data_IF_805090376862
#
_entry.id   IF_805090376862
#
_cell.length_a   1.000
_cell.length_b   1.000
_cell.length_c   1.000
_cell.angle_alpha   90.00
_cell.angle_beta   90.00
_cell.angle_gamma   90.00
#
_symmetry.space_group_name_H-M   'P 1'
#
loop_
_entity.id
_entity.type
_entity.pdbx_description
1 polymer ?
#
# COMPACT_ATOMS: atom_id res chain seq x y z
N UNK A 1 -33.62 0.65 -4.50
CA UNK A 1 -32.30 0.28 -5.11
C UNK A 1 -31.60 0.85 -4.93
N UNK A 2 -31.60 2.69 -5.26
CA UNK A 2 -31.01 3.14 -5.58
C UNK A 2 -29.91 3.55 -4.12
N UNK A 3 -30.91 4.05 -3.17
CA UNK A 3 -30.35 4.32 -1.95
C UNK A 3 -29.45 3.05 -1.37
N UNK A 4 -29.57 1.99 -1.36
CA UNK A 4 -28.89 1.07 -1.25
C UNK A 4 -27.15 0.78 -2.11
N UNK A 5 -27.14 1.26 -3.73
CA UNK A 5 -26.43 1.09 -4.05
C UNK A 5 -25.31 2.38 -3.70
N UNK A 6 -25.87 3.88 -3.74
CA UNK A 6 -25.15 4.42 -3.00
C UNK A 6 -24.73 4.16 -2.07
N UNK A 7 -25.10 3.74 -0.29
CA UNK A 7 -24.76 3.13 0.61
C UNK A 7 -23.75 2.39 0.59
N UNK A 8 -23.36 1.46 -0.12
CA UNK A 8 -22.54 0.43 -0.83
C UNK A 8 -21.49 1.19 -1.60
N UNK A 9 -21.69 2.22 -2.52
CA UNK A 9 -20.00 2.50 -3.30
C UNK A 9 -19.21 3.38 -1.95
N UNK A 10 -20.17 4.06 -1.14
CA UNK A 10 -19.67 4.70 0.20
C UNK A 10 -18.25 4.10 0.89
N UNK A 11 -19.80 2.99 1.74
CA UNK A 11 -18.88 1.77 2.25
C UNK A 11 -17.40 1.01 1.84
N UNK A 12 -17.45 0.52 0.56
CA UNK A 12 -16.70 0.32 -0.38
C UNK A 12 -15.56 1.13 -0.47
N UNK A 13 -15.74 2.36 -0.92
CA UNK A 13 -14.17 3.20 -0.88
C UNK A 13 -14.10 3.89 0.51
N UNK A 14 -14.94 3.64 1.59
CA UNK A 14 -14.05 3.90 2.68
C UNK A 14 -13.11 2.35 2.98
N UNK A 15 -13.53 1.56 2.99
CA UNK A 15 -13.06 -0.12 3.03
C UNK A 15 -12.00 0.22 2.83
N UNK A 16 -11.97 0.58 1.15
CA UNK A 16 -10.61 0.65 0.15
C UNK A 16 -9.79 1.64 0.76
N UNK A 17 -9.89 2.62 0.64
CA UNK A 17 -8.63 4.02 1.70
C UNK A 17 -8.39 3.50 2.96
N UNK A 18 -9.24 3.23 3.46
CA UNK A 18 -9.09 2.81 5.21
C UNK A 18 -8.53 1.62 5.41
N UNK A 19 -8.37 0.54 4.85
CA UNK A 19 -7.42 -0.86 5.41
C UNK A 19 -6.43 -0.18 4.41
N UNK A 20 -6.98 0.29 3.33
CA UNK A 20 -5.11 0.42 1.99
C UNK A 20 -3.80 1.17 2.74
N UNK A 21 -4.55 2.44 3.60
CA UNK A 21 -3.61 3.34 4.39
C UNK A 21 -3.04 2.52 6.03
N UNK A 22 -3.53 1.82 6.24
CA UNK A 22 -3.03 0.82 7.55
C UNK A 22 -1.68 0.26 7.21
N UNK A 23 -1.65 -0.23 6.00
CA UNK A 23 -0.45 -0.88 5.77
C UNK A 23 0.87 -0.14 5.55
N UNK A 24 0.60 0.29 4.81
CA UNK A 24 1.58 1.91 4.35
C UNK A 24 1.89 2.36 5.86
N UNK A 25 1.10 3.03 6.23
CA UNK A 25 1.63 4.01 7.61
C UNK A 25 2.48 3.42 8.69
N UNK A 26 1.90 2.30 9.12
CA UNK A 26 2.55 1.00 10.02
C UNK A 26 4.04 0.82 9.36
N UNK A 27 4.01 0.44 7.94
CA UNK A 27 4.89 -0.03 7.67
C UNK A 27 6.13 1.29 7.09
N UNK A 28 5.74 2.41 6.81
CA UNK A 28 6.79 3.71 6.82
C UNK A 28 7.15 3.83 8.01
N UNK A 29 6.27 3.67 8.79
CA UNK A 29 6.47 4.24 10.74
C UNK A 29 7.51 3.33 11.03
N UNK A 30 7.98 1.88 10.61
CA UNK A 30 8.75 1.08 10.92
C UNK A 30 10.49 1.39 10.48
N UNK A 31 10.05 1.82 9.08
CA UNK A 31 11.18 2.46 8.55
C UNK A 31 11.90 3.54 8.87
N UNK A 32 10.76 4.52 9.29
CA UNK A 32 11.02 5.95 10.00
C UNK A 32 11.69 6.13 11.27
N UNK A 33 11.25 5.04 11.94
CA UNK A 33 11.88 4.55 13.49
C UNK A 33 13.29 4.33 13.71
N UNK A 34 13.66 3.25 12.82
CA UNK A 34 14.85 2.58 12.25
C UNK A 34 15.79 3.59 11.89
N UNK A 35 15.21 4.57 11.39
CA UNK A 35 16.04 5.90 10.59
C UNK A 35 16.76 6.91 11.50
N UNK A 36 15.73 6.98 12.78
CA UNK A 36 16.01 7.75 13.65
C UNK A 36 16.94 7.11 14.22
N UNK A 37 16.96 5.86 15.12
CA UNK A 37 17.88 5.22 15.55
C UNK A 37 19.22 4.72 15.24
N UNK A 38 19.69 4.61 13.63
CA UNK A 38 20.30 4.69 12.91
C UNK A 38 21.17 6.00 12.69
N UNK A 39 20.84 7.23 12.56
CA UNK A 39 20.90 8.52 12.60
C UNK A 39 21.48 8.95 13.96
N UNK A 40 21.02 8.28 14.88
CA UNK A 40 21.55 8.99 16.04
C UNK A 40 22.72 8.07 16.53
N UNK A 41 22.94 6.99 16.17
CA UNK A 41 23.33 6.39 16.60
C UNK A 41 25.36 5.87 15.79
N UNK A 42 25.19 7.04 14.34
CA UNK A 42 26.08 7.33 13.29
C UNK A 42 25.84 8.05 12.38
N UNK A 43 25.81 9.50 12.95
CA UNK A 43 24.99 10.93 12.44
C UNK A 43 25.75 10.94 10.88
N UNK A 44 27.17 10.92 10.45
CA UNK A 44 28.11 10.77 9.47
C UNK A 44 27.61 10.22 8.61
N UNK A 45 26.19 9.08 8.53
CA UNK A 45 25.86 8.49 7.50
C UNK A 45 24.16 8.27 7.17
N UNK A 46 23.58 9.53 7.78
CA UNK A 46 22.57 10.35 7.46
C UNK A 46 22.27 10.43 6.33
N UNK A 47 22.92 10.81 5.68
CA UNK A 47 22.77 11.17 4.09
C UNK A 47 21.99 9.39 3.37
N UNK A 48 22.95 9.05 4.09
CA UNK A 48 22.65 6.80 2.81
C UNK A 48 21.21 6.58 3.76
N UNK A 49 21.61 6.61 5.36
CA UNK A 49 20.48 6.36 5.71
C UNK A 49 18.75 6.49 5.45
N UNK A 50 18.80 8.27 5.27
CA UNK A 50 17.21 8.85 4.53
C UNK A 50 17.07 8.32 3.15
N UNK A 51 17.85 8.24 2.74
CA UNK A 51 17.73 7.73 1.55
C UNK A 51 17.08 6.60 0.98
N UNK A 52 17.83 5.24 1.67
CA UNK A 52 17.47 4.37 2.31
C UNK A 52 15.92 3.95 2.35
N UNK A 53 15.51 4.99 3.57
CA UNK A 53 14.47 5.03 4.22
C UNK A 53 13.00 5.32 3.23
N UNK A 54 13.70 6.61 2.35
CA UNK A 54 13.05 7.35 1.50
C UNK A 54 12.40 6.70 0.16
N UNK A 55 13.51 5.66 -0.04
CA UNK A 55 13.12 4.88 -1.32
C UNK A 55 12.19 3.59 -0.43
N UNK A 56 12.25 3.04 0.74
CA UNK A 56 11.60 2.17 0.84
C UNK A 56 9.94 2.50 1.49
N UNK A 57 10.29 3.54 2.26
CA UNK A 57 8.68 4.28 2.23
C UNK A 57 7.98 4.51 0.86
N UNK A 58 8.26 5.10 -0.12
CA UNK A 58 7.95 5.63 -1.53
C UNK A 58 7.44 4.23 -1.96
N UNK A 59 8.13 2.66 -1.84
CA UNK A 59 7.49 1.46 -2.05
C UNK A 59 6.67 0.72 -1.49
N UNK A 60 6.61 1.19 -0.10
CA UNK A 60 5.56 0.98 0.83
C UNK A 60 4.08 1.48 0.58
N UNK A 61 4.24 2.57 0.33
CA UNK A 61 3.20 3.31 -0.06
C UNK A 61 2.49 2.91 -0.75
N UNK A 62 2.87 2.56 -2.28
CA UNK A 62 2.63 1.72 -3.30
C UNK A 62 0.80 1.47 -3.46
N UNK A 63 0.66 0.27 -2.01
CA UNK A 63 -0.80 -0.38 -2.10
C UNK A 63 -1.59 0.56 -1.88
N UNK A 64 -0.94 1.85 -0.68
CA UNK A 64 -1.72 2.98 -0.31
C UNK A 64 -2.53 3.96 -1.36
N UNK A 65 -1.32 3.63 -2.46
CA UNK A 65 -1.60 4.56 -3.68
C UNK A 65 -2.95 3.65 -4.38
N UNK A 66 -2.84 2.34 -4.45
CA UNK A 66 -3.48 1.75 -5.69
C UNK A 66 -5.41 1.52 -4.42
N UNK A 67 -4.94 1.35 -3.06
CA UNK A 67 -6.20 1.95 -2.25
C UNK A 67 -7.34 3.03 -2.77
N UNK A 68 -6.48 4.39 -3.03
CA UNK A 68 -6.59 5.10 -3.41
C UNK A 68 -7.15 5.59 -4.46
N UNK A 69 -6.66 4.80 -5.35
CA UNK A 69 -7.38 5.17 -6.66
C UNK A 69 -8.70 3.94 -7.16
N UNK A 70 -8.67 3.06 -6.27
CA UNK A 70 -10.27 2.26 -6.46
C UNK A 70 -10.50 3.08 -5.51
N UNK A 71 -10.94 3.52 -4.32
CA UNK A 71 -11.46 4.23 -3.77
C UNK A 71 -12.27 5.38 -4.65
N UNK A 72 -11.39 6.33 -5.30
CA UNK A 72 -11.80 7.45 -6.18
C UNK A 72 -12.46 7.30 -7.39
N UNK A 73 -12.12 5.86 -8.01
CA UNK A 73 -13.33 4.88 -8.71
C UNK A 73 -14.31 4.41 -8.50
N UNK A 74 -14.50 4.07 -7.33
CA UNK A 74 -15.95 3.68 -6.57
C UNK A 74 -16.74 5.04 -6.73
N UNK A 75 -16.17 5.97 -6.27
CA UNK A 75 -16.94 7.46 -5.64
C UNK A 75 -17.17 8.42 -7.06
N UNK A 76 -16.44 8.10 -8.21
CA UNK A 76 -16.57 9.09 -9.20
C UNK A 76 -16.82 8.29 -10.41
N UNK A 77 -16.89 7.05 -10.40
CA UNK A 77 -17.65 6.42 -11.96
C UNK A 77 -18.44 5.35 -11.30
N UNK A 78 -18.66 4.57 -10.64
CA UNK A 78 -19.69 3.96 -10.03
C UNK A 78 -21.28 4.45 -10.05
N UNK A 79 -21.97 3.86 -10.82
CA UNK A 79 -23.18 4.19 -11.35
C UNK A 79 -24.27 4.57 -10.16
N UNK A 80 -24.52 5.61 -10.01
CA UNK A 80 -25.92 6.47 -9.02
C UNK A 80 -27.29 5.53 -9.18
N UNK A 81 -27.45 4.35 -9.65
CA UNK A 81 -28.84 3.72 -10.13
C UNK A 81 -29.03 3.18 -9.51
N UNK A 82 -30.38 2.61 -9.74
CA UNK A 82 -30.91 1.10 -9.06
C UNK A 82 -30.04 -0.12 -9.98
N UNK A 83 -29.06 -0.59 -9.36
CA UNK A 83 -28.15 -2.12 -9.65
C UNK A 83 -28.72 -3.46 -9.65
N UNK A 84 -28.04 -4.02 -10.53
CA UNK A 84 -28.80 -5.40 -10.09
C UNK A 84 -28.10 -6.21 -8.62
N UNK A 85 -28.12 -7.09 -8.28
CA UNK A 85 -27.38 -7.45 -6.83
C UNK A 85 -26.33 -7.70 -6.72
N UNK A 86 -26.00 -8.06 -8.00
CA UNK A 86 -24.31 -8.89 -8.70
C UNK A 86 -23.66 -7.58 -8.85
N UNK A 87 -24.29 -6.69 -9.58
CA UNK A 87 -23.67 -5.22 -9.45
C UNK A 87 -23.11 -4.47 -8.14
N UNK A 88 -23.47 -4.67 -7.19
CA UNK A 88 -23.95 -3.95 -5.73
C UNK A 88 -22.32 -4.86 -5.06
N UNK A 89 -22.59 -6.09 -5.11
CA UNK A 89 -21.71 -7.52 -5.16
C UNK A 89 -20.73 -7.16 -5.29
N UNK A 90 -20.03 -6.84 -6.53
CA UNK A 90 -18.98 -6.30 -6.62
C UNK A 90 -18.29 -4.90 -6.66
N UNK A 91 -19.14 -3.95 -6.71
CA UNK A 91 -18.97 -2.69 -5.63
C UNK A 91 -18.27 -3.20 -4.31
N UNK A 92 -18.97 -3.68 -3.56
CA UNK A 92 -18.23 -4.05 -1.63
C UNK A 92 -17.06 -5.01 -2.43
N UNK A 93 -17.06 -6.19 -3.01
CA UNK A 93 -16.19 -7.02 -3.20
C UNK A 93 -14.72 -6.04 -3.73
N UNK A 94 -14.99 -4.91 -4.45
CA UNK A 94 -14.26 -4.27 -5.55
C UNK A 94 -12.79 -3.65 -4.11
N UNK A 95 -14.07 -2.70 -3.23
CA UNK A 95 -13.57 -2.12 -2.35
C UNK A 95 -12.42 -3.07 -0.99
N UNK A 96 -13.52 -4.18 -0.33
CA UNK A 96 -12.68 -4.99 0.21
C UNK A 96 -11.04 -5.72 0.07
N UNK A 97 -11.23 -6.12 -1.62
CA UNK A 97 -9.97 -7.04 -2.09
C UNK A 97 -9.16 -5.74 -1.83
N UNK A 98 -9.44 -4.56 -2.73
CA UNK A 98 -8.85 -3.33 -2.72
C UNK A 98 -8.29 -3.18 -1.44
N UNK A 99 -8.65 -2.53 -0.14
CA UNK A 99 -8.35 -2.44 0.79
C UNK A 99 -7.22 -3.08 1.90
N UNK A 100 -8.16 -4.76 1.63
CA UNK A 100 -6.86 -5.81 2.33
C UNK A 100 -5.80 -6.30 1.76
N UNK A 101 -6.12 -6.28 0.36
CA UNK A 101 -4.89 -6.51 -0.64
C UNK A 101 -3.52 -5.53 -0.38
N UNK A 102 -4.20 -3.97 0.23
CA UNK A 102 -2.91 -3.23 0.45
C UNK A 102 -2.11 -3.23 1.87
N UNK A 103 -2.75 -4.23 3.02
CA UNK A 103 -2.24 -4.02 3.89
C UNK A 103 -1.33 -5.06 4.40
N UNK A 104 -1.06 -6.25 3.67
CA UNK A 104 0.07 -7.05 3.84
C UNK A 104 1.46 -6.20 2.97
N UNK A 105 1.65 -6.04 1.55
CA UNK A 105 2.81 -5.70 1.08
C UNK A 105 3.46 -4.24 1.57
N UNK A 106 1.66 -3.25 2.04
CA UNK A 106 2.64 -1.99 3.04
C UNK A 106 3.49 -2.39 4.46
N UNK A 107 2.97 -3.29 5.38
CA UNK A 107 3.46 -3.75 6.05
C UNK A 107 5.19 -4.61 6.23
N UNK A 108 4.95 -5.06 4.88
CA UNK A 108 5.61 -6.29 4.56
C UNK A 108 7.25 -5.13 4.05
N UNK A 109 7.14 -4.48 3.04
CA UNK A 109 7.97 -3.49 2.25
C UNK A 109 8.09 -2.70 3.11
N UNK A 110 7.26 -1.98 4.27
CA UNK A 110 8.01 -1.41 5.58
C UNK A 110 8.99 -1.72 6.21
N UNK A 111 8.80 -2.58 6.87
CA UNK A 111 9.31 -4.21 7.62
C UNK A 111 10.93 -4.31 6.71
N UNK A 112 10.95 -4.53 5.53
CA UNK A 112 12.02 -4.61 4.45
C UNK A 112 12.89 -3.25 4.84
N UNK A 113 12.15 -2.15 4.47
CA UNK A 113 12.59 -0.81 4.44
C UNK A 113 13.12 -0.61 5.75
N UNK A 114 12.71 -0.76 6.91
CA UNK A 114 13.45 -0.45 8.38
C UNK A 114 14.25 -1.32 8.35
N UNK A 115 14.30 -2.49 7.92
CA UNK A 115 15.77 -3.58 8.03
C UNK A 115 16.85 -3.26 6.97
N UNK A 116 16.44 -2.99 5.42
CA UNK A 116 17.31 -2.20 5.11
C UNK A 116 18.16 -0.67 6.03
N UNK A 117 17.52 0.38 6.12
CA UNK A 117 18.09 1.47 7.15
C UNK A 117 19.03 0.99 8.13
N UNK A 118 18.56 0.05 9.12
CA UNK A 118 19.34 -0.44 10.08
C UNK A 118 20.25 -1.16 9.74
N UNK A 119 20.71 -2.05 8.81
CA UNK A 119 21.65 -2.40 7.85
C UNK A 119 22.65 -1.24 7.61
N UNK A 120 22.06 -0.41 6.44
CA UNK A 120 22.90 0.98 6.28
C UNK A 120 23.44 1.72 7.40
N UNK A 121 22.61 1.69 8.45
CA UNK A 121 23.08 2.37 9.36
C UNK A 121 24.90 1.33 10.71
N UNK A 122 24.47 0.21 10.21
CA UNK A 122 25.36 -0.68 11.16
C UNK A 122 26.67 -0.93 9.56
N UNK A 123 26.43 -0.80 8.77
CA UNK A 123 27.56 -1.08 7.76
C UNK A 123 27.33 -0.59 6.51
N UNK A 124 28.02 0.63 6.53
CA UNK A 124 27.35 1.94 5.82
C UNK A 124 28.03 1.51 4.14
N UNK A 125 29.32 0.86 3.95
CA UNK A 125 30.14 0.71 3.13
C UNK A 125 29.89 -0.28 2.11
N UNK A 126 28.50 -1.26 3.04
CA UNK A 126 27.80 -2.23 2.28
C UNK A 126 26.80 -1.94 1.87
N UNK A 127 26.31 -0.48 1.81
CA UNK A 127 24.48 0.17 1.40
C UNK A 127 24.44 -0.23 0.16
N UNK A 128 25.16 -0.28 -0.95
CA UNK A 128 24.42 -1.19 -2.00
C UNK A 128 24.03 -2.42 -2.21
N UNK A 129 25.12 -2.99 -1.57
CA UNK A 129 24.17 -4.55 -1.29
C UNK A 129 23.04 -4.32 -0.92
N UNK A 130 22.95 -3.77 0.54
CA UNK A 130 21.69 -3.91 1.08
C UNK A 130 20.62 -3.20 0.60
N UNK A 131 20.68 -2.45 -0.15
CA UNK A 131 19.76 -1.25 -1.06
C UNK A 131 19.59 -2.06 -2.04
N UNK A 132 20.28 -3.13 -2.75
CA UNK A 132 19.97 -4.17 -4.16
C UNK A 132 18.47 -4.82 -3.10
N UNK A 133 19.16 -5.85 -1.95
CA UNK A 133 18.52 -7.03 -1.55
C UNK A 133 17.34 -6.56 -1.20
N UNK A 134 16.99 -5.48 -0.38
CA UNK A 134 15.44 -4.73 0.25
C UNK A 134 15.28 -4.96 -1.03
N UNK A 135 15.33 -3.64 -1.99
CA UNK A 135 14.34 -3.17 -3.41
C UNK A 135 14.17 -4.57 -4.07
N UNK A 136 15.04 -6.09 -4.15
CA UNK A 136 14.25 -7.42 -4.82
C UNK A 136 13.26 -8.02 -3.91
N UNK A 137 13.51 -8.18 -2.63
CA UNK A 137 12.69 -8.17 -1.44
C UNK A 137 11.19 -7.60 -1.61
N UNK A 138 11.09 -6.34 -1.70
CA UNK A 138 9.91 -5.14 -1.91
C UNK A 138 9.60 -5.37 -3.05
N UNK A 139 10.01 -6.27 -4.71
CA UNK A 139 9.68 -5.84 -5.99
C UNK A 139 8.67 -7.52 -5.32
N UNK A 140 9.03 -8.37 -4.78
CA UNK A 140 8.18 -9.25 -4.83
C UNK A 140 6.94 -9.28 -3.98
N UNK A 141 7.34 -9.05 -2.71
CA UNK A 141 6.53 -8.48 -1.32
C UNK A 141 5.50 -7.69 -2.22
N UNK A 142 5.70 -6.96 -2.91
CA UNK A 142 4.41 -5.80 -3.26
C UNK A 142 3.50 -6.50 -4.54
N UNK A 143 3.56 -7.43 -4.99
CA UNK A 143 3.06 -8.17 -6.38
C UNK A 143 1.91 -8.59 -6.26
N UNK A 144 1.79 -8.30 -4.67
CA UNK A 144 0.43 -9.12 -4.17
C UNK A 144 -0.44 -7.79 -3.73
N UNK A 145 -0.63 -6.71 -3.90
CA UNK A 145 -1.55 -5.86 -4.09
C UNK A 145 -1.57 -5.59 -5.68
N UNK A 146 -1.03 -5.47 -6.16
CA UNK A 146 -1.00 -5.27 -7.94
C UNK A 146 -2.02 -6.43 -8.42
N UNK A 147 -1.99 -7.99 -7.55
CA UNK A 147 -3.24 -8.91 -7.84
C UNK A 147 -4.59 -8.17 -7.15
N UNK A 148 -4.68 -7.82 -6.26
CA UNK A 148 -5.69 -7.30 -5.59
C UNK A 148 -6.19 -6.14 -6.53
N UNK A 149 -5.07 -5.10 -6.80
CA UNK A 149 -5.75 -3.90 -7.94
C UNK A 149 -6.44 -4.35 -8.78
N UNK A 150 -5.91 -5.31 -9.65
CA UNK A 150 -6.48 -6.32 -10.95
C UNK A 150 -7.97 -6.77 -10.54
N UNK A 151 -8.35 -7.68 -9.60
CA UNK A 151 -8.98 -8.25 -9.41
C UNK A 151 -10.28 -7.13 -8.86
N UNK A 152 -9.55 -6.02 -8.48
CA UNK A 152 -10.83 -4.82 -8.06
C UNK A 152 -11.37 -4.28 -9.30
N UNK A 153 -10.32 -3.77 -9.96
CA UNK A 153 -10.84 -3.19 -11.41
C UNK A 153 -11.43 -4.48 -12.21
N UNK A 154 -11.65 -5.52 -11.97
CA UNK A 154 -12.02 -6.31 -13.01
C UNK A 154 -13.87 -6.05 -12.46
N UNK A 155 -13.72 -6.68 -10.79
CA UNK A 155 -15.07 -6.13 -10.51
C UNK A 155 -15.55 -4.83 -10.79
N UNK A 156 -15.29 -3.88 -10.62
CA UNK A 156 -15.71 -2.65 -10.91
C UNK A 156 -16.43 -2.78 -12.77
N UNK A 157 -15.40 -3.17 -13.95
CA UNK A 157 -15.54 -2.77 -15.62
C UNK A 157 -15.84 -3.98 -16.06
N UNK A 158 -15.71 -4.66 -15.53
CA UNK A 158 -16.29 -5.88 -16.05
C UNK A 158 -17.33 -6.75 -15.96
N UNK A 159 -18.10 -6.65 -14.93
CA UNK A 159 -18.93 -7.41 -13.93
C UNK A 159 -20.32 -6.60 -14.77
N UNK A 160 -21.68 -7.30 -15.47
CA UNK A 160 -22.45 -6.55 -15.99
C UNK A 160 -24.05 -6.66 -14.87
#
# INVERSE_FOLDING_TARGET
MEVVTELVIYLSAGIAMGFGAIGSGIGEGLAGGKAVEAAARQPGVQGKVMKTMLIGQAISESGGIYALVVAVLLLFTAPHEALSVGKIAALLGSGICMGFGALGPGLGIGYAASKGVEGVGRSPHNEPVIFRTMLIGQAVSGSTSIYALVVSLLLLFVIK
#
